data_IF_925701172622
#
_entry.id   IF_925701172622
#
_cell.length_a   1.000
_cell.length_b   1.000
_cell.length_c   1.000
_cell.angle_alpha   90.00
_cell.angle_beta   90.00
_cell.angle_gamma   90.00
#
_symmetry.space_group_name_H-M   'P 1'
#
loop_
_entity.id
_entity.type
_entity.pdbx_description
1 polymer ?
#
# COMPACT_ATOMS: atom_id res chain seq x y z
N UNK A 1 -62.98 25.02 -19.85
CA UNK A 1 -61.39 25.19 -19.85
C UNK A 1 -61.02 25.50 -21.28
N UNK A 2 -60.83 26.59 -22.20
CA UNK A 2 -60.33 26.72 -23.07
C UNK A 2 -59.36 25.59 -24.00
N UNK A 3 -59.43 25.40 -25.58
CA UNK A 3 -58.15 24.24 -25.75
C UNK A 3 -57.49 24.83 -25.19
N UNK A 4 -57.03 25.91 -25.27
CA UNK A 4 -55.20 26.37 -24.91
C UNK A 4 -54.62 26.25 -23.89
N UNK A 5 -55.68 26.48 -22.90
CA UNK A 5 -55.43 26.31 -21.65
C UNK A 5 -54.73 24.72 -20.87
N UNK A 6 -55.25 23.79 -21.88
CA UNK A 6 -54.88 22.62 -22.26
C UNK A 6 -53.71 22.55 -22.72
N UNK A 7 -53.38 22.98 -23.54
CA UNK A 7 -52.16 22.29 -24.41
C UNK A 7 -51.07 23.29 -23.41
N UNK A 8 -51.22 24.33 -23.03
CA UNK A 8 -50.23 24.66 -22.22
C UNK A 8 -49.88 23.57 -20.77
N UNK A 9 -50.93 22.98 -20.20
CA UNK A 9 -51.02 22.30 -19.16
C UNK A 9 -50.19 20.78 -19.67
N UNK A 10 -50.57 20.65 -20.98
CA UNK A 10 -49.74 19.43 -21.36
C UNK A 10 -47.91 19.75 -21.62
N UNK A 11 -48.12 20.65 -21.92
CA UNK A 11 -46.54 21.21 -22.10
C UNK A 11 -45.78 21.68 -21.34
N UNK A 12 -46.72 22.10 -20.04
CA UNK A 12 -45.55 22.18 -18.69
C UNK A 12 -45.45 20.87 -18.41
N UNK A 13 -46.22 19.37 -18.28
CA UNK A 13 -46.04 18.57 -17.83
C UNK A 13 -45.26 17.50 -18.30
N UNK A 14 -45.02 17.92 -20.06
CA UNK A 14 -44.00 17.22 -20.60
C UNK A 14 -42.90 17.80 -20.39
N UNK A 15 -42.49 18.97 -20.08
CA UNK A 15 -41.00 19.68 -19.45
C UNK A 15 -40.77 19.20 -18.66
N UNK A 16 -41.36 18.77 -17.42
CA UNK A 16 -40.86 18.47 -16.13
C UNK A 16 -41.09 17.01 -16.26
N UNK A 17 -41.67 15.98 -16.94
CA UNK A 17 -41.10 14.89 -17.19
C UNK A 17 -40.21 14.66 -17.79
N UNK A 18 -39.50 15.47 -18.33
CA UNK A 18 -38.55 15.44 -19.39
C UNK A 18 -37.40 15.81 -18.72
N UNK A 19 -37.04 17.47 -17.57
CA UNK A 19 -36.43 17.45 -16.92
C UNK A 19 -36.16 16.53 -15.54
N UNK A 20 -37.54 15.76 -15.38
CA UNK A 20 -37.02 14.77 -14.18
C UNK A 20 -36.26 13.74 -14.95
N UNK A 21 -36.50 13.23 -16.38
CA UNK A 21 -35.28 12.21 -16.40
C UNK A 21 -34.32 12.28 -16.42
N UNK A 22 -33.97 13.79 -17.05
CA UNK A 22 -32.78 14.25 -17.46
C UNK A 22 -31.82 14.17 -16.13
N UNK A 23 -33.01 14.35 -15.13
CA UNK A 23 -31.95 14.60 -13.46
C UNK A 23 -31.98 12.96 -12.73
N UNK A 24 -32.80 12.01 -13.22
CA UNK A 24 -32.78 10.62 -13.01
C UNK A 24 -31.42 9.84 -13.71
N UNK A 25 -31.65 10.60 -15.17
CA UNK A 25 -30.27 9.79 -16.05
C UNK A 25 -28.92 10.05 -15.83
N UNK A 26 -28.80 11.72 -14.61
CA UNK A 26 -27.51 12.08 -14.39
C UNK A 26 -26.82 11.65 -13.22
N UNK A 27 -28.03 11.60 -12.12
CA UNK A 27 -27.60 10.89 -10.96
C UNK A 27 -27.56 9.41 -11.05
N UNK A 28 -27.92 8.68 -11.68
CA UNK A 28 -27.90 7.21 -12.54
C UNK A 28 -26.34 7.17 -13.21
N UNK A 29 -25.62 8.33 -13.92
CA UNK A 29 -24.81 8.29 -14.69
C UNK A 29 -23.26 8.54 -13.58
N UNK A 30 -24.01 9.50 -12.28
CA UNK A 30 -22.95 9.59 -11.51
C UNK A 30 -22.91 8.19 -10.68
N UNK A 31 -23.91 7.68 -10.29
CA UNK A 31 -23.58 6.57 -9.41
C UNK A 31 -22.61 5.86 -10.07
N UNK A 32 -22.57 4.93 -11.62
CA UNK A 32 -21.92 4.11 -11.94
C UNK A 32 -20.76 4.76 -12.31
N UNK A 33 -20.11 5.90 -12.69
CA UNK A 33 -18.91 6.11 -12.70
C UNK A 33 -18.46 6.20 -10.93
N UNK A 34 -19.04 6.44 -10.06
CA UNK A 34 -18.38 6.29 -8.92
C UNK A 34 -18.23 5.19 -8.26
N UNK A 35 -18.84 3.98 -8.68
CA UNK A 35 -18.66 3.04 -8.86
C UNK A 35 -17.76 2.02 -9.56
N UNK A 36 -17.35 2.21 -10.75
CA UNK A 36 -16.51 2.34 -11.48
C UNK A 36 -15.21 2.54 -10.85
N UNK A 37 -15.03 3.53 -10.51
CA UNK A 37 -13.68 4.34 -10.11
C UNK A 37 -13.51 3.86 -8.69
N UNK A 38 -14.24 3.08 -7.75
CA UNK A 38 -14.05 2.57 -6.45
C UNK A 38 -13.63 1.10 -6.84
N UNK A 39 -14.21 0.49 -7.87
CA UNK A 39 -13.29 -0.84 -8.43
C UNK A 39 -12.19 -0.56 -8.56
N UNK A 40 -11.76 0.26 -9.37
CA UNK A 40 -10.67 0.55 -10.00
C UNK A 40 -9.62 0.98 -9.04
N UNK A 41 -10.05 1.74 -7.83
CA UNK A 41 -9.27 1.98 -6.45
C UNK A 41 -9.04 0.90 -5.52
N UNK A 42 -10.04 -0.27 -5.41
CA UNK A 42 -9.40 -1.20 -5.11
C UNK A 42 -8.64 -2.12 -5.98
N UNK A 43 -8.68 -2.35 -6.79
CA UNK A 43 -7.53 -3.10 -8.10
C UNK A 43 -6.21 -2.14 -7.89
N UNK A 44 -6.05 -1.13 -7.73
CA UNK A 44 -4.89 -0.25 -7.65
C UNK A 44 -3.93 -0.20 -6.53
N UNK A 45 -5.01 0.19 -5.25
CA UNK A 45 -4.43 -0.41 -4.03
C UNK A 45 -4.56 -1.33 -3.48
N UNK A 46 -5.65 -2.17 -3.47
CA UNK A 46 -5.55 -3.55 -3.01
C UNK A 46 -6.30 -3.53 -1.60
N UNK A 47 -5.45 -4.21 -0.63
CA UNK A 47 -6.06 -4.46 0.53
C UNK A 47 -5.67 -2.82 1.85
N UNK A 48 -4.92 -1.99 1.02
CA UNK A 48 -4.58 -0.80 1.75
C UNK A 48 -5.53 -0.32 1.37
N UNK A 49 -6.85 0.30 0.43
CA UNK A 49 -7.58 0.67 0.34
C UNK A 49 -9.03 0.50 1.21
N UNK A 50 -8.67 -0.90 1.89
CA UNK A 50 -9.90 -1.52 2.22
C UNK A 50 -9.45 -0.54 3.52
N UNK A 51 -8.28 -0.81 4.40
CA UNK A 51 -7.92 -0.07 5.40
C UNK A 51 -8.24 0.78 5.55
N UNK A 52 -6.94 2.02 4.88
CA UNK A 52 -7.86 3.07 4.77
C UNK A 52 -9.39 3.37 4.72
N UNK A 53 -9.75 2.98 4.04
CA UNK A 53 -11.80 2.82 4.09
C UNK A 53 -11.86 2.68 5.48
N UNK A 54 -11.49 2.04 6.00
CA UNK A 54 -12.44 1.55 7.85
C UNK A 54 -11.43 2.68 8.35
N UNK A 55 -10.50 3.12 8.29
CA UNK A 55 -10.01 3.93 9.15
C UNK A 55 -10.15 5.49 9.13
N UNK A 56 -10.66 5.88 7.83
CA UNK A 56 -11.41 6.98 7.54
C UNK A 56 -12.61 6.89 7.83
N UNK A 57 -13.51 5.87 7.88
CA UNK A 57 -15.25 5.87 7.30
C UNK A 57 -15.65 6.50 6.53
N UNK A 58 -14.84 6.58 5.14
CA UNK A 58 -15.30 6.91 3.65
C UNK A 58 -14.01 6.19 2.92
N UNK A 59 -14.95 5.76 2.04
CA UNK A 59 -14.30 5.43 0.48
C UNK A 59 -13.96 5.97 -0.66
N UNK A 60 -14.46 7.69 -0.27
CA UNK A 60 -13.93 8.80 -0.88
C UNK A 60 -13.03 9.04 -0.22
N UNK A 61 -12.85 9.41 0.89
CA UNK A 61 -11.97 9.98 1.80
C UNK A 61 -10.34 9.22 1.38
N UNK A 62 -10.47 8.04 1.18
CA UNK A 62 -9.68 6.91 1.39
C UNK A 62 -8.80 7.06 0.40
N UNK A 63 -9.58 7.01 -1.18
CA UNK A 63 -9.53 7.31 -2.67
C UNK A 63 -8.84 8.61 -2.78
N UNK A 64 -9.06 9.46 -2.39
CA UNK A 64 -8.35 10.88 -1.78
C UNK A 64 -7.22 10.53 -1.30
N UNK A 65 -7.08 10.36 -0.34
CA UNK A 65 -5.63 10.35 0.72
C UNK A 65 -4.58 9.05 -0.27
N UNK A 66 -5.41 8.23 -0.34
CA UNK A 66 -4.43 7.19 -1.15
C UNK A 66 -3.55 7.81 -2.58
N UNK A 67 -4.55 8.78 -3.33
CA UNK A 67 -4.18 9.01 -4.43
C UNK A 67 -2.92 9.74 -4.51
N UNK A 68 -3.37 11.20 -2.88
CA UNK A 68 -2.51 12.37 -2.71
C UNK A 68 -1.22 11.65 -2.41
N UNK A 69 -1.21 10.94 -1.77
CA UNK A 69 -0.24 9.82 -0.45
C UNK A 69 1.05 9.70 -2.09
N UNK A 70 0.44 8.55 -2.88
CA UNK A 70 1.12 7.92 -4.20
C UNK A 70 1.63 9.10 -4.48
N UNK A 71 0.44 10.22 -4.92
CA UNK A 71 1.13 11.40 -5.94
C UNK A 71 2.63 12.34 -5.29
N UNK A 72 2.82 11.83 -4.05
CA UNK A 72 3.34 13.04 -3.17
C UNK A 72 4.94 11.87 -3.63
N UNK A 73 4.80 10.53 -3.03
CA UNK A 73 5.63 9.54 -3.15
C UNK A 73 6.26 9.63 -4.90
N UNK A 74 5.33 9.15 -5.58
CA UNK A 74 5.96 9.15 -7.07
C UNK A 74 6.88 10.57 -7.77
N UNK A 75 6.52 11.74 -7.10
CA UNK A 75 7.64 12.56 -7.33
C UNK A 75 8.88 13.07 -6.45
N UNK A 76 9.09 12.49 -6.25
CA UNK A 76 10.34 12.09 -4.97
C UNK A 76 11.66 10.52 -5.09
N UNK A 77 10.73 9.20 -5.46
CA UNK A 77 11.17 8.65 -5.50
C UNK A 77 11.85 8.44 -6.86
N UNK A 78 13.14 8.23 -6.66
CA UNK A 78 14.50 7.96 -7.62
C UNK A 78 14.70 6.37 -7.75
N UNK A 79 15.16 6.08 -9.17
CA UNK A 79 15.49 4.86 -8.96
C UNK A 79 16.56 4.84 -8.92
N UNK A 80 16.93 3.36 -8.75
CA UNK A 80 18.79 2.70 -7.91
C UNK A 80 19.59 3.00 -9.35
N UNK A 81 20.59 3.49 -9.40
CA UNK A 81 21.93 3.32 -9.97
C UNK A 81 22.87 2.09 -9.87
N UNK A 82 23.12 1.50 -11.30
CA UNK A 82 23.60 0.48 -11.39
C UNK A 82 24.28 0.38 -10.51
N UNK A 83 25.25 1.07 -10.10
CA UNK A 83 26.20 0.70 -8.94
C UNK A 83 25.73 0.26 -7.35
N UNK A 84 24.59 1.13 -6.97
CA UNK A 84 23.95 1.13 -6.01
C UNK A 84 23.14 -0.75 -6.19
N UNK A 85 22.61 -0.90 -7.24
CA UNK A 85 21.99 -2.26 -7.52
C UNK A 85 22.87 -2.94 -7.05
N UNK A 86 23.99 -3.31 -7.75
CA UNK A 86 24.88 -4.24 -7.64
C UNK A 86 25.48 -4.18 -5.97
N UNK A 87 25.76 -3.01 -5.34
CA UNK A 87 25.71 -3.16 -4.08
C UNK A 87 24.63 -3.61 -3.46
N UNK A 88 23.33 -3.44 -3.36
CA UNK A 88 22.29 -4.33 -2.26
C UNK A 88 22.21 -5.70 -3.02
N UNK A 89 22.59 -6.05 -4.59
CA UNK A 89 22.72 -7.58 -4.74
C UNK A 89 23.54 -8.08 -4.05
N UNK A 90 25.01 -7.59 -3.83
CA UNK A 90 26.04 -8.57 -2.87
C UNK A 90 25.48 -8.63 -1.39
N UNK A 91 25.14 -7.53 -1.19
CA UNK A 91 24.39 -7.42 0.38
C UNK A 91 23.60 -8.37 0.95
N UNK A 92 22.73 -8.73 -0.34
CA UNK A 92 21.31 -9.51 -0.18
C UNK A 92 21.99 -11.17 -0.53
N UNK A 93 23.30 -11.34 -1.11
CA UNK A 93 24.19 -12.66 -1.16
C UNK A 93 24.69 -12.58 0.00
N UNK A 94 25.15 -11.79 0.73
CA UNK A 94 25.66 -12.37 2.51
C UNK A 94 24.01 -12.19 3.22
N UNK A 95 23.45 -11.83 3.34
CA UNK A 95 21.76 -12.08 4.36
C UNK A 95 21.36 -13.77 3.87
N UNK A 96 21.32 -13.66 2.36
CA UNK A 96 21.22 -15.36 2.45
C UNK A 96 22.39 -16.79 2.65
N UNK A 97 23.67 -15.97 2.96
CA UNK A 97 24.46 -17.00 3.23
C UNK A 97 24.52 -16.83 5.23
N UNK A 98 24.07 -15.91 5.54
CA UNK A 98 24.36 -15.87 6.84
C UNK A 98 22.98 -15.96 7.79
N UNK A 99 21.71 -16.65 6.93
CA UNK A 99 20.62 -17.20 6.74
C UNK A 99 20.82 -18.51 7.49
N UNK A 100 21.97 -19.74 6.96
CA UNK A 100 22.07 -20.80 7.21
C UNK A 100 22.98 -20.85 8.71
N UNK A 101 23.58 -19.95 9.33
CA UNK A 101 24.43 -20.22 10.43
C UNK A 101 23.40 -19.22 11.60
N UNK A 102 23.25 -18.02 10.98
CA UNK A 102 22.36 -17.49 12.19
C UNK A 102 21.60 -16.57 11.30
N UNK A 103 20.66 -16.86 11.53
CA UNK A 103 18.96 -16.39 11.00
C UNK A 103 18.22 -15.59 11.65
N UNK A 104 18.46 -15.11 12.56
CA UNK A 104 18.27 -13.86 13.72
C UNK A 104 18.82 -12.63 12.95
N UNK A 105 20.12 -13.24 12.79
CA UNK A 105 21.28 -11.52 12.57
C UNK A 105 21.27 -11.46 11.19
N UNK A 106 20.40 -12.41 10.16
CA UNK A 106 20.30 -12.31 8.65
C UNK A 106 19.05 -11.40 8.49
N UNK A 107 17.95 -11.78 9.59
CA UNK A 107 16.69 -10.74 9.42
C UNK A 107 17.29 -9.65 9.64
N UNK A 108 17.78 -9.47 10.78
CA UNK A 108 18.63 -7.65 11.07
C UNK A 108 19.10 -7.05 9.82
N UNK A 109 19.98 -7.85 9.11
CA UNK A 109 21.01 -7.43 8.16
C UNK A 109 19.49 -7.43 6.48
N UNK A 110 18.73 -8.43 6.23
CA UNK A 110 17.40 -7.87 5.45
C UNK A 110 16.63 -6.90 5.51
N UNK A 111 16.53 -6.52 7.05
CA UNK A 111 15.55 -5.16 6.94
C UNK A 111 16.46 -3.86 7.33
N UNK A 112 17.46 -4.00 7.38
CA UNK A 112 18.65 -2.79 7.28
C UNK A 112 18.62 -2.89 5.64
N UNK A 113 19.16 -3.60 4.61
CA UNK A 113 19.12 -3.54 3.69
C UNK A 113 17.90 -2.92 2.77
N UNK A 114 16.70 -3.61 3.34
CA UNK A 114 15.41 -2.75 2.53
C UNK A 114 15.16 -1.48 2.90
N UNK A 115 15.80 -1.34 4.09
CA UNK A 115 15.59 0.38 4.46
C UNK A 115 16.35 1.21 4.42
N UNK A 116 17.59 0.81 3.88
CA UNK A 116 18.70 1.76 2.99
C UNK A 116 18.23 1.88 1.91
N UNK A 117 17.85 0.54 0.93
CA UNK A 117 17.07 1.04 -0.10
C UNK A 117 16.13 2.17 -0.58
N UNK A 118 15.09 2.09 0.51
CA UNK A 118 13.66 2.80 0.43
C UNK A 118 14.49 4.31 0.88
N UNK A 119 15.33 4.29 2.13
CA UNK A 119 15.79 5.60 2.06
C UNK A 119 16.62 6.14 1.22
N UNK A 120 17.36 5.28 0.21
CA UNK A 120 18.24 5.82 -1.15
C UNK A 120 17.10 6.00 -2.36
N UNK A 121 16.18 5.46 -2.45
CA UNK A 121 15.08 5.66 -3.12
C UNK A 121 14.24 7.10 -2.73
N UNK A 122 14.64 7.88 -1.45
CA UNK A 122 13.89 9.04 -1.43
C UNK A 122 11.97 8.37 -0.80
N UNK A 123 11.93 6.86 -0.28
CA UNK A 123 10.79 7.00 0.03
C UNK A 123 10.64 7.56 1.60
N UNK A 124 11.53 7.90 2.28
CA UNK A 124 11.95 8.71 3.36
C UNK A 124 11.85 9.81 3.25
N UNK A 125 10.86 10.70 3.94
CA UNK A 125 10.64 12.58 2.79
C UNK A 125 11.13 13.30 4.30
N UNK A 126 11.45 12.92 5.50
CA UNK A 126 12.11 14.12 6.51
C UNK A 126 12.43 13.31 7.59
N UNK A 127 13.77 14.08 8.08
CA UNK A 127 14.70 13.69 9.41
C UNK A 127 14.23 13.34 10.71
N UNK A 128 13.46 12.16 11.04
CA UNK A 128 12.47 12.02 12.08
C UNK A 128 11.42 11.35 11.46
N UNK A 129 11.18 11.04 10.16
CA UNK A 129 9.82 10.57 9.84
C UNK A 129 9.83 8.86 10.10
N UNK A 130 8.70 8.78 10.42
CA UNK A 130 8.19 7.76 11.24
C UNK A 130 7.90 6.47 10.48
N UNK A 131 8.83 5.35 11.18
CA UNK A 131 8.80 3.89 9.80
C UNK A 131 6.88 3.26 9.43
N UNK A 132 6.37 4.16 10.46
CA UNK A 132 4.64 4.02 9.76
C UNK A 132 4.48 4.73 8.28
N UNK A 133 5.38 6.06 8.35
CA UNK A 133 5.03 6.82 7.22
C UNK A 133 6.03 6.29 5.98
N UNK A 134 6.87 5.69 6.26
CA UNK A 134 7.62 5.16 5.56
C UNK A 134 6.49 3.78 4.69
N UNK A 135 6.17 2.62 5.30
CA UNK A 135 5.49 1.81 4.86
C UNK A 135 4.20 2.34 4.69
N UNK A 136 3.64 3.24 4.97
CA UNK A 136 2.34 3.93 4.30
C UNK A 136 2.56 4.43 2.69
N UNK A 137 4.04 5.21 3.10
CA UNK A 137 4.79 5.60 1.02
C UNK A 137 4.56 4.68 0.13
N UNK A 138 5.19 3.24 1.00
CA UNK A 138 5.40 1.83 0.25
C UNK A 138 4.36 1.19 -0.47
N UNK A 139 3.27 1.30 0.57
CA UNK A 139 2.01 0.98 0.61
C UNK A 139 0.85 1.93 -0.44
N UNK A 140 1.46 3.08 -0.44
CA UNK A 140 1.03 3.70 -1.89
C UNK A 140 1.15 3.18 -2.82
N UNK A 141 2.45 3.28 -3.24
CA UNK A 141 3.57 2.53 -4.74
C UNK A 141 3.27 1.69 -4.73
N UNK A 142 3.44 0.50 -4.07
CA UNK A 142 3.92 -1.11 -4.02
C UNK A 142 2.60 -1.82 -3.42
N UNK A 143 1.25 -1.60 -3.44
CA UNK A 143 0.01 -2.33 -2.19
C UNK A 143 0.28 -3.71 -2.24
N UNK A 144 0.85 -4.30 -3.57
CA UNK A 144 1.93 -5.87 -3.44
C UNK A 144 2.58 -6.48 -2.54
N UNK A 145 3.26 -5.69 -2.52
CA UNK A 145 4.87 -5.86 -1.61
C UNK A 145 4.39 -5.15 0.15
N UNK A 146 3.72 -4.35 -0.18
CA UNK A 146 3.56 -3.50 1.64
C UNK A 146 2.74 -4.01 2.85
N UNK A 147 1.97 -5.22 2.09
CA UNK A 147 1.73 -6.55 3.31
C UNK A 147 3.06 -7.36 4.06
N UNK A 148 3.83 -7.76 2.93
CA UNK A 148 4.70 -8.27 2.86
C UNK A 148 6.27 -7.89 3.66
N UNK A 149 5.96 -6.51 3.47
CA UNK A 149 7.05 -5.63 4.36
C UNK A 149 6.62 -5.42 5.92
N UNK A 150 5.55 -5.27 6.11
CA UNK A 150 4.45 -4.95 7.58
C UNK A 150 4.87 -6.39 8.13
N UNK A 151 4.38 -7.49 7.62
CA UNK A 151 4.65 -8.53 7.91
C UNK A 151 5.72 -9.21 8.79
N UNK A 152 7.20 -8.81 7.77
CA UNK A 152 8.21 -9.04 8.01
C UNK A 152 8.65 -8.36 9.17
N UNK A 153 8.44 -7.02 9.07
CA UNK A 153 9.04 -5.77 10.13
C UNK A 153 8.41 -6.88 12.17
N UNK A 154 6.98 -7.39 11.49
CA UNK A 154 6.35 -7.69 13.10
C UNK A 154 7.34 -9.08 13.26
N UNK A 155 7.02 -10.10 12.54
CA UNK A 155 7.86 -11.18 12.97
C UNK A 155 9.35 -11.10 13.33
N UNK A 156 9.78 -9.85 12.69
CA UNK A 156 11.44 -9.65 13.12
C UNK A 156 11.33 -8.87 14.24
N UNK A 157 10.23 -7.76 14.48
CA UNK A 157 9.93 -7.60 15.97
C UNK A 157 9.47 -8.32 17.37
N UNK A 158 9.25 -9.11 16.53
CA UNK A 158 8.72 -10.37 17.74
C UNK A 158 9.38 -11.69 18.23
N UNK A 159 10.42 -11.79 16.85
CA UNK A 159 12.01 -12.88 17.53
C UNK A 159 12.52 -12.10 18.39
N UNK A 160 12.56 -10.55 17.82
CA UNK A 160 13.79 -10.03 18.70
C UNK A 160 13.14 -9.90 20.41
N UNK A 161 11.64 -9.66 20.51
CA UNK A 161 11.56 -9.39 21.99
C UNK A 161 11.40 -10.76 22.92
N UNK A 162 11.14 -11.86 21.99
CA UNK A 162 11.44 -13.45 22.61
C UNK A 162 12.72 -13.54 22.84
N UNK A 163 13.54 -13.14 22.06
CA UNK A 163 15.16 -13.62 22.22
C UNK A 163 15.77 -12.83 23.56
N UNK A 164 15.31 -11.57 23.56
CA UNK A 164 15.55 -10.84 25.04
C UNK A 164 14.73 -11.14 26.37
N UNK A 165 13.66 -11.99 25.87
CA UNK A 165 13.24 -12.50 27.12
C UNK A 165 13.52 -14.07 27.62
N UNK A 166 14.08 -14.75 26.46
CA UNK A 166 14.51 -16.31 26.26
C UNK A 166 15.88 -16.43 26.95
N UNK A 167 16.70 -15.23 28.00
CA UNK A 167 17.67 -15.85 28.29
C UNK A 167 18.06 -17.41 28.63
N UNK A 168 16.90 -17.79 28.70
CA UNK A 168 16.13 -19.51 29.91
C UNK A 168 15.45 -20.63 29.30
N UNK A 169 15.25 -20.28 28.09
CA UNK A 169 14.26 -21.74 27.77
C UNK A 169 14.02 -22.54 26.35
N UNK A 170 14.48 -23.32 25.86
CA UNK A 170 14.80 -23.85 24.66
C UNK A 170 13.12 -24.35 23.76
N UNK A 171 13.48 -23.48 22.26
CA UNK A 171 12.22 -23.30 21.44
C UNK A 171 13.27 -22.99 20.20
N UNK A 172 14.19 -23.44 19.99
CA UNK A 172 14.41 -23.03 18.68
C UNK A 172 13.71 -23.49 17.29
N UNK A 173 13.00 -24.67 17.23
CA UNK A 173 12.27 -25.35 16.11
C UNK A 173 11.19 -24.13 15.29
N UNK A 174 10.09 -23.12 16.24
CA UNK A 174 9.29 -22.71 15.85
C UNK A 174 9.97 -21.44 15.76
N UNK A 175 10.65 -20.68 16.40
CA UNK A 175 11.14 -19.61 15.38
C UNK A 175 12.05 -19.54 14.12
N UNK A 176 12.38 -20.97 14.00
CA UNK A 176 13.02 -20.97 12.48
C UNK A 176 12.40 -20.68 11.31
N UNK A 177 11.08 -20.79 11.49
CA UNK A 177 9.58 -20.93 10.28
C UNK A 177 9.69 -19.73 10.18
N UNK A 178 9.51 -19.06 11.47
CA UNK A 178 8.76 -17.47 11.41
C UNK A 178 10.08 -16.76 10.88
N UNK A 179 11.33 -17.06 10.51
CA UNK A 179 12.21 -16.25 10.48
C UNK A 179 12.19 -17.16 8.91
N UNK A 180 11.64 -18.20 8.45
CA UNK A 180 11.74 -18.55 7.15
C UNK A 180 10.95 -17.63 6.49
N UNK A 181 10.04 -17.38 6.73
CA UNK A 181 8.92 -16.13 6.34
C UNK A 181 9.17 -15.14 6.47
N UNK A 182 9.90 -14.32 7.38
CA UNK A 182 10.13 -13.23 7.33
C UNK A 182 11.42 -13.35 5.91
N UNK A 183 12.52 -13.84 5.92
CA UNK A 183 13.42 -13.39 4.95
C UNK A 183 12.64 -13.63 3.69
N UNK A 184 11.66 -14.13 3.22
CA UNK A 184 11.07 -14.73 1.85
C UNK A 184 10.39 -13.72 1.82
N UNK A 185 9.15 -12.78 2.83
CA UNK A 185 8.54 -11.50 2.82
C UNK A 185 9.74 -10.51 2.65
N UNK A 186 10.89 -10.22 3.34
CA UNK A 186 11.79 -9.21 3.00
C UNK A 186 12.28 -9.36 1.51
N UNK A 187 12.49 -10.80 0.82
CA UNK A 187 13.23 -10.86 -0.44
C UNK A 187 12.31 -10.37 -1.39
N UNK A 188 10.99 -10.70 -1.08
CA UNK A 188 9.77 -10.01 -2.05
C UNK A 188 9.77 -8.31 -2.45
N UNK A 189 9.86 -8.01 -1.40
CA UNK A 189 10.23 -6.26 -1.17
C UNK A 189 11.61 -6.54 -1.79
N UNK A 190 12.77 -6.82 -1.33
CA UNK A 190 13.80 -6.50 -2.10
C UNK A 190 14.07 -6.55 -3.41
N UNK A 191 13.46 -7.75 -3.94
CA UNK A 191 13.33 -7.91 -5.19
C UNK A 191 12.80 -6.93 -6.53
N UNK A 192 11.63 -6.46 -5.15
CA UNK A 192 10.92 -5.25 -6.00
C UNK A 192 11.90 -3.63 -5.95
N UNK A 193 12.29 -3.30 -5.25
CA UNK A 193 12.48 -2.34 -5.01
C UNK A 193 13.95 -1.95 -5.48
N UNK A 194 14.36 -3.21 -6.14
CA UNK A 194 15.83 -3.33 -6.97
C UNK A 194 15.66 -3.13 -8.31
N UNK A 195 14.08 -3.94 -9.07
CA UNK A 195 14.12 -3.75 -10.35
C UNK A 195 13.31 -3.07 -10.73
N UNK A 196 13.41 -1.53 -10.14
CA UNK A 196 13.06 -0.21 -10.79
C UNK A 196 13.62 0.97 -10.83
#
# INVERSE_FOLDING_TARGET
>A
MSTTTLIVVIVVVVVVVFLLALYFASRRRASQRSEEQRERSREEFGPEYERMARERGSEEEAERELRERRGRVERRVEPLSEESRGRYEERWGEVERVFVDNPERSIEMADRTVSDILDERNFVFDVGQSEEETEQGLAAMHPDIADDYREARRIRAEVVARSAERAQEDSDKESTEELRQAIRKYRAVYERLVQE
#
